data_IF_125937542208
#
_entry.id   IF_125937542208
#
_cell.length_a   1.000
_cell.length_b   1.000
_cell.length_c   1.000
_cell.angle_alpha   90.00
_cell.angle_beta   90.00
_cell.angle_gamma   90.00
#
_symmetry.space_group_name_H-M   'P 1'
#
loop_
_entity.id
_entity.type
_entity.pdbx_description
1 polymer ?
#
# COMPACT_ATOMS: atom_id res chain seq x y z
N UNK A 1 -11.31 6.79 -12.12
CA UNK A 1 -11.03 7.90 -13.11
C UNK A 1 -9.38 8.38 -12.77
N UNK A 2 -8.42 8.51 -13.13
CA UNK A 2 -7.49 9.58 -12.81
C UNK A 2 -8.18 10.63 -12.71
N UNK A 3 -8.62 11.01 -12.81
CA UNK A 3 -9.11 13.05 -12.54
C UNK A 3 -9.63 12.46 -11.06
N UNK A 4 -10.67 11.74 -10.37
CA UNK A 4 -11.44 11.18 -9.52
C UNK A 4 -10.45 11.05 -8.41
N UNK A 5 -8.92 10.18 -8.70
CA UNK A 5 -7.87 10.13 -7.59
C UNK A 5 -7.51 11.25 -7.31
N UNK A 6 -6.98 12.43 -8.38
CA UNK A 6 -6.28 13.65 -7.72
C UNK A 6 -7.58 14.49 -7.60
N UNK A 7 -8.45 14.55 -7.26
CA UNK A 7 -9.14 15.35 -6.83
C UNK A 7 -9.75 14.74 -5.24
N UNK A 8 -9.84 13.79 -5.38
CA UNK A 8 -9.91 12.55 -3.84
C UNK A 8 -8.92 13.15 -2.75
N UNK A 9 -7.86 13.05 -3.77
CA UNK A 9 -6.10 13.15 -2.53
C UNK A 9 -6.62 14.92 -2.45
N UNK A 10 -6.90 15.46 -3.16
CA UNK A 10 -6.42 16.80 -2.68
C UNK A 10 -7.30 17.31 -1.25
N UNK A 11 -8.85 16.74 -1.73
CA UNK A 11 -10.11 16.83 -0.88
C UNK A 11 -9.29 16.20 0.98
N UNK A 12 -8.62 15.05 0.66
CA UNK A 12 -8.72 14.43 1.72
C UNK A 12 -7.32 15.15 2.76
N UNK A 13 -6.35 15.47 2.10
CA UNK A 13 -4.94 16.22 2.40
C UNK A 13 -5.56 17.35 2.93
N UNK A 14 -6.62 18.45 2.81
CA UNK A 14 -6.83 19.87 3.25
C UNK A 14 -7.69 19.12 4.60
N UNK A 15 -8.64 18.03 4.49
CA UNK A 15 -9.84 18.02 5.71
C UNK A 15 -9.38 16.68 6.73
N UNK A 16 -7.92 16.72 6.98
CA UNK A 16 -7.13 15.57 8.24
C UNK A 16 -6.23 16.57 8.62
N UNK A 17 -6.35 16.40 9.74
CA UNK A 17 -4.07 16.69 10.50
C UNK A 17 -4.04 15.65 10.81
N UNK A 18 -4.79 14.24 10.48
CA UNK A 18 -4.50 12.60 10.64
C UNK A 18 -3.51 11.87 9.24
N UNK A 19 -2.57 12.79 8.40
CA UNK A 19 -2.15 12.18 6.97
C UNK A 19 -2.08 11.05 6.81
N UNK A 20 -2.24 10.52 5.92
CA UNK A 20 -1.71 8.52 5.77
C UNK A 20 -2.42 8.20 6.80
N UNK A 21 -3.18 7.96 7.87
CA UNK A 21 -3.73 7.47 8.59
C UNK A 21 -5.00 6.83 8.16
N UNK A 22 -4.98 5.55 8.09
CA UNK A 22 -6.50 4.91 7.15
C UNK A 22 -7.14 6.06 6.56
N UNK A 23 -6.67 6.80 5.56
CA UNK A 23 -7.11 7.55 4.42
C UNK A 23 -7.33 7.03 3.36
N UNK A 24 -8.89 6.98 3.32
CA UNK A 24 -9.78 6.67 2.13
C UNK A 24 -9.39 8.03 0.75
N UNK A 25 -8.51 7.84 -0.54
CA UNK A 25 -8.37 8.57 -1.30
C UNK A 25 -9.51 8.49 -2.13
N UNK A 26 -9.95 7.50 -2.28
CA UNK A 26 -11.27 6.61 -3.52
C UNK A 26 -12.05 5.97 -2.74
N UNK A 27 -13.28 6.04 -3.82
CA UNK A 27 -14.23 5.18 -2.70
C UNK A 27 -14.24 3.97 -4.01
N UNK A 28 -14.05 4.25 -5.51
CA UNK A 28 -14.78 2.76 -6.56
C UNK A 28 -13.57 2.93 -7.44
N UNK A 29 -12.17 1.99 -7.60
CA UNK A 29 -12.42 0.94 -6.35
C UNK A 29 -12.17 1.59 -4.53
N UNK A 30 -11.97 1.76 -3.91
CA UNK A 30 -11.52 2.41 -2.47
C UNK A 30 -10.27 2.07 -2.73
N UNK A 31 -9.56 3.20 -2.34
CA UNK A 31 -7.70 3.47 -2.34
C UNK A 31 -7.71 4.05 -0.98
N UNK A 32 -6.68 3.02 0.30
CA UNK A 32 -6.40 3.17 1.55
C UNK A 32 -5.22 3.55 1.44
N UNK A 33 -4.94 4.54 2.59
CA UNK A 33 -3.13 4.74 2.51
C UNK A 33 -3.15 4.96 3.79
N UNK A 34 -1.76 4.12 4.51
CA UNK A 34 -1.83 3.96 5.93
C UNK A 34 -0.06 4.00 6.13
N UNK A 35 0.13 5.13 6.85
CA UNK A 35 2.15 5.27 7.45
C UNK A 35 2.24 4.71 8.31
N UNK A 36 1.71 3.32 8.71
CA UNK A 36 2.13 2.03 9.62
C UNK A 36 3.22 1.52 8.83
N UNK A 37 4.46 1.33 9.69
CA UNK A 37 5.30 0.80 9.17
C UNK A 37 5.86 -0.30 10.27
N UNK A 38 5.81 -0.01 11.37
CA UNK A 38 6.22 -1.35 12.71
C UNK A 38 4.98 -2.55 12.67
N UNK A 39 5.55 -3.56 13.90
CA UNK A 39 4.47 -4.84 13.64
C UNK A 39 3.39 -4.38 14.35
N UNK A 40 3.78 -3.46 15.58
CA UNK A 40 1.98 -3.29 15.90
C UNK A 40 1.68 -2.66 15.63
N UNK A 41 1.40 -1.51 14.63
CA UNK A 41 0.82 -0.56 13.52
C UNK A 41 0.58 -1.48 12.51
N UNK A 42 0.81 -1.96 12.13
CA UNK A 42 0.80 -2.92 10.64
C UNK A 42 -0.30 -3.72 11.03
N UNK A 43 -0.28 -4.59 12.50
CA UNK A 43 -1.35 -5.43 12.80
C UNK A 43 -2.23 -4.90 13.27
N UNK A 44 -2.46 -3.55 13.33
CA UNK A 44 -3.85 -3.22 13.63
C UNK A 44 -4.30 -2.67 12.54
N UNK A 45 -3.41 -2.01 11.74
CA UNK A 45 -4.47 -1.56 10.12
C UNK A 45 -4.51 -2.67 9.45
N UNK A 46 -3.35 -3.59 9.24
CA UNK A 46 -3.77 -4.98 8.22
C UNK A 46 -4.84 -5.17 9.11
N UNK A 47 -4.97 -5.59 10.07
CA UNK A 47 -6.51 -6.70 10.68
C UNK A 47 -7.30 -5.42 10.45
N UNK A 48 -8.05 -4.52 10.32
CA UNK A 48 -8.93 -3.31 9.92
C UNK A 48 -8.93 -3.65 8.49
N UNK A 49 -8.21 -3.99 7.79
CA UNK A 49 -8.16 -3.82 6.30
C UNK A 49 -9.14 -5.30 6.32
N UNK A 50 -8.82 -6.23 6.22
CA UNK A 50 -9.17 -7.57 6.18
C UNK A 50 -10.79 -7.48 6.71
N UNK A 51 -11.25 -6.53 7.73
CA UNK A 51 -12.77 -6.55 8.27
C UNK A 51 -13.68 -5.80 7.66
N UNK A 52 -12.94 -4.94 5.91
CA UNK A 52 -13.55 -4.84 5.30
C UNK A 52 -14.03 -5.13 4.13
N UNK A 53 -15.68 -4.90 3.39
CA UNK A 53 -16.07 -5.82 2.18
C UNK A 53 -15.24 -5.56 1.44
N UNK A 54 -14.37 -6.41 0.37
CA UNK A 54 -14.27 -6.68 -0.81
C UNK A 54 -14.24 -7.82 -1.82
N UNK A 55 -14.14 -7.64 -3.04
CA UNK A 55 -14.06 -8.82 -3.93
C UNK A 55 -12.79 -9.19 -4.02
N UNK A 56 -11.43 -8.71 -4.06
CA UNK A 56 -10.29 -8.95 -4.56
C UNK A 56 -9.19 -7.54 -3.80
N UNK A 57 -8.47 -7.90 -2.73
CA UNK A 57 -7.59 -7.15 -2.37
C UNK A 57 -6.22 -6.60 -3.04
N UNK A 58 -5.88 -5.81 -3.58
CA UNK A 58 -4.11 -5.30 -3.45
C UNK A 58 -3.90 -4.42 -3.17
N UNK A 59 -2.10 -5.05 -2.66
CA UNK A 59 -1.11 -3.96 -2.46
C UNK A 59 -0.39 -3.28 -2.54
N UNK A 60 -0.29 -2.40 -2.66
CA UNK A 60 1.17 -1.38 -3.04
C UNK A 60 1.96 -1.63 -2.14
N UNK A 61 2.81 -1.97 -1.83
CA UNK A 61 3.92 -2.38 -0.87
C UNK A 61 5.34 -2.06 -0.88
N UNK A 62 5.79 -0.91 0.18
CA UNK A 62 7.19 -0.15 -0.34
C UNK A 62 7.35 -0.44 1.33
N UNK A 63 8.84 -0.09 1.42
CA UNK A 63 9.54 -0.04 3.09
C UNK A 63 10.81 0.30 3.15
N UNK A 64 11.26 0.49 3.71
CA UNK A 64 12.56 1.35 4.13
C UNK A 64 13.57 -0.15 4.14
N UNK A 65 15.03 0.45 3.82
CA UNK A 65 15.73 -1.08 3.93
C UNK A 65 16.13 -1.35 5.78
N UNK A 66 16.00 -0.78 6.38
CA UNK A 66 16.67 -1.26 8.03
C UNK A 66 15.55 -1.83 8.45
N UNK A 67 14.16 -2.48 7.82
CA UNK A 67 13.14 -2.78 8.40
C UNK A 67 13.46 -4.83 8.51
N UNK A 68 13.33 -5.36 9.49
CA UNK A 68 13.32 -6.66 9.43
C UNK A 68 12.04 -7.46 8.76
N UNK A 69 11.97 -7.60 7.66
CA UNK A 69 10.94 -8.52 6.79
C UNK A 69 10.58 -9.21 7.53
N UNK A 70 10.89 -10.33 7.81
CA UNK A 70 10.59 -11.77 8.95
C UNK A 70 9.78 -10.98 9.90
N UNK A 71 9.52 -10.10 10.75
CA UNK A 71 8.61 -9.73 11.53
C UNK A 71 7.23 -8.69 10.90
N UNK A 72 7.59 -8.14 10.05
CA UNK A 72 6.35 -7.48 9.21
C UNK A 72 5.70 -7.83 8.37
N UNK A 73 6.26 -9.32 7.30
CA UNK A 73 5.85 -9.77 6.08
C UNK A 73 4.61 -10.79 6.73
N UNK A 74 4.78 -11.52 7.78
CA UNK A 74 3.83 -12.92 8.31
C UNK A 74 2.63 -12.23 8.44
N UNK A 75 2.48 -10.45 8.47
CA UNK A 75 1.55 -9.93 9.29
C UNK A 75 0.32 -9.71 7.89
N UNK A 76 1.05 -9.65 6.58
CA UNK A 76 0.53 -9.44 5.32
C UNK A 76 -0.53 -10.47 4.82
N UNK A 77 -1.50 -10.02 4.42
CA UNK A 77 -2.76 -11.67 3.98
C UNK A 77 -2.01 -11.93 2.77
N UNK A 78 -2.34 -13.73 2.23
CA UNK A 78 -1.42 -13.85 1.00
C UNK A 78 -2.57 -14.11 0.20
N UNK A 79 -3.99 -13.59 0.40
CA UNK A 79 -5.03 -13.81 -0.70
C UNK A 79 -4.86 -12.64 -1.38
N UNK A 80 -3.78 -11.17 -1.04
CA UNK A 80 -3.95 -10.07 -1.72
C UNK A 80 -3.10 -9.89 -3.07
N UNK A 81 -3.11 -9.04 -3.92
CA UNK A 81 -2.37 -9.12 -4.98
C UNK A 81 -1.22 -8.04 -4.90
N UNK A 82 0.28 -8.30 -4.78
CA UNK A 82 0.96 -7.43 -4.19
C UNK A 82 1.64 -6.56 -5.37
N UNK A 83 2.02 -5.28 -5.48
CA UNK A 83 2.86 -4.14 -6.12
C UNK A 83 3.73 -3.51 -5.13
N UNK A 84 4.90 -4.44 -5.22
CA UNK A 84 6.06 -4.11 -4.83
C UNK A 84 6.81 -2.74 -5.43
N UNK A 85 7.00 -2.07 -4.16
CA UNK A 85 7.78 -0.66 -4.98
C UNK A 85 9.30 -0.49 -3.99
N UNK A 86 9.81 0.71 -4.56
CA UNK A 86 10.58 0.88 -4.00
C UNK A 86 10.67 2.52 -3.32
N UNK A 87 9.90 3.38 -2.02
CA UNK A 87 10.48 4.56 -2.16
C UNK A 87 11.43 5.46 -2.61
N UNK A 88 10.95 6.79 -2.77
CA UNK A 88 12.20 7.55 -3.77
C UNK A 88 12.75 7.50 -2.80
N UNK A 89 13.73 7.32 -1.89
CA UNK A 89 14.38 7.87 -1.42
C UNK A 89 15.53 7.07 -0.92
N UNK A 90 16.85 7.04 -0.60
CA UNK A 90 18.09 6.78 -0.54
C UNK A 90 17.83 5.31 0.19
N UNK A 91 17.38 5.50 1.35
CA UNK A 91 16.92 4.08 2.27
C UNK A 91 16.00 3.25 2.23
N UNK A 92 15.33 3.44 0.53
CA UNK A 92 14.27 2.69 0.10
C UNK A 92 14.82 1.40 0.05
N UNK A 93 13.90 0.17 0.17
CA UNK A 93 14.68 -1.07 -0.12
C UNK A 93 14.15 -1.41 -1.67
N UNK A 94 14.83 -2.11 -2.27
CA UNK A 94 14.86 -2.39 -3.56
C UNK A 94 13.59 -3.06 -3.47
N UNK A 95 12.64 -3.16 -4.61
CA UNK A 95 11.39 -3.42 -5.15
C UNK A 95 11.79 -4.96 -5.34
N UNK A 96 12.64 -5.52 -6.05
CA UNK A 96 13.62 -6.89 -5.94
C UNK A 96 13.78 -7.35 -5.08
N UNK A 97 14.40 -7.03 -3.80
CA UNK A 97 14.91 -7.69 -2.69
C UNK A 97 13.20 -7.94 -1.89
N UNK A 98 12.03 -6.76 -2.16
CA UNK A 98 11.27 -6.96 -1.38
C UNK A 98 10.56 -8.02 -1.67
N UNK A 99 10.09 -8.27 -3.22
CA UNK A 99 9.32 -9.10 -3.36
C UNK A 99 9.99 -10.51 -3.55
N UNK A 100 11.40 -10.49 -3.18
CA UNK A 100 11.72 -11.88 -2.99
C UNK A 100 11.80 -12.45 -1.61
N UNK A 101 11.79 -11.32 -1.03
CA UNK A 101 11.05 -11.85 0.76
C UNK A 101 9.91 -11.90 0.96
N UNK A 102 8.95 -11.28 0.22
CA UNK A 102 7.17 -11.76 0.24
C UNK A 102 7.35 -13.05 0.25
N UNK A 103 7.67 -13.53 -0.72
CA UNK A 103 7.25 -14.54 -2.04
C UNK A 103 7.74 -15.87 -0.52
N UNK A 104 8.50 -15.14 0.33
CA UNK A 104 8.73 -16.66 1.18
C UNK A 104 7.65 -16.91 2.06
N UNK A 105 7.04 -16.10 2.05
CA UNK A 105 5.60 -16.04 3.03
C UNK A 105 4.21 -15.71 2.44
N UNK A 106 4.22 -15.84 0.93
CA UNK A 106 3.42 -16.41 -0.02
C UNK A 106 2.70 -15.20 -0.19
N UNK A 107 3.30 -14.01 -0.63
CA UNK A 107 2.65 -12.77 -1.11
C UNK A 107 3.36 -12.37 -2.52
N UNK A 108 2.59 -12.54 -3.28
CA UNK A 108 2.76 -13.14 -4.81
C UNK A 108 2.61 -11.56 -5.38
N UNK A 109 2.93 -10.92 -6.29
CA UNK A 109 2.59 -9.82 -7.16
C UNK A 109 4.32 -9.56 -8.17
N UNK A 110 4.01 -8.39 -8.51
CA UNK A 110 5.20 -7.88 -9.25
C UNK A 110 6.05 -6.74 -9.01
N UNK A 111 6.45 -6.37 -9.42
CA UNK A 111 8.13 -5.19 -8.66
C UNK A 111 7.86 -4.38 -10.07
N UNK A 112 7.88 -2.98 -9.26
CA UNK A 112 7.68 -1.43 -9.95
C UNK A 112 9.02 -0.54 -9.58
N UNK A 113 9.21 0.09 -10.27
CA UNK A 113 10.44 0.82 -9.86
C UNK A 113 10.23 1.92 -8.71
N UNK A 114 8.91 2.26 -8.99
CA UNK A 114 8.35 3.57 -8.64
C UNK A 114 6.86 3.09 -7.49
N UNK A 115 6.65 3.98 -6.72
CA UNK A 115 5.40 3.65 -5.63
C UNK A 115 4.52 4.27 -7.10
N UNK A 116 4.55 5.51 -7.33
CA UNK A 116 3.33 6.10 -8.87
C UNK A 116 3.37 5.25 -9.26
N UNK A 117 3.93 4.03 -10.58
CA UNK A 117 3.98 3.09 -10.91
C UNK A 117 3.42 2.09 -10.39
N UNK A 118 3.86 1.50 -9.50
CA UNK A 118 2.94 0.27 -8.57
C UNK A 118 1.63 0.19 -8.85
N UNK A 119 0.73 2.40 -8.08
CA UNK A 119 -0.23 2.16 -7.35
C UNK A 119 -1.35 2.57 -9.14
N UNK A 120 -0.66 3.06 -10.56
CA UNK A 120 -0.96 3.09 -11.58
C UNK A 120 -1.60 1.63 -11.93
N UNK A 121 -0.19 0.38 -11.69
CA UNK A 121 -1.18 -0.69 -12.19
C UNK A 121 -2.37 -1.58 -11.23
N UNK A 122 -1.79 -1.53 -9.95
CA UNK A 122 -3.27 -1.75 -9.45
C UNK A 122 -4.51 -0.74 -9.91
N UNK A 123 -4.48 0.32 -9.87
CA UNK A 123 -5.66 0.74 -10.26
C UNK A 123 -6.31 0.28 -11.57
N UNK A 124 -5.59 -0.11 -12.41
CA UNK A 124 -5.47 -0.43 -14.00
C UNK A 124 -6.29 -1.89 -13.92
N UNK A 125 -5.83 -2.78 -12.76
CA UNK A 125 -6.29 -4.28 -12.65
C UNK A 125 -7.56 -4.58 -11.84
N UNK A 126 -7.72 -3.32 -10.52
CA UNK A 126 -8.44 -3.26 -9.94
C UNK A 126 -10.05 -2.72 -10.50
N UNK A 127 -11.48 -3.75 -9.86
CA UNK A 127 -12.95 -3.64 -10.02
C UNK A 127 -12.93 -2.43 -9.10
N UNK A 128 -14.59 -2.25 -9.27
CA UNK A 128 -14.79 -1.55 -8.42
C UNK A 128 -15.06 -1.73 -7.01
N UNK A 129 -15.08 -3.14 -6.70
CA UNK A 129 -15.28 -3.27 -5.47
C UNK A 129 -14.36 -4.06 -4.85
N UNK A 130 -12.83 -3.79 -5.46
CA UNK A 130 -11.90 -4.37 -4.98
C UNK A 130 -11.36 -3.00 -4.16
N UNK A 131 -10.17 -3.48 -3.20
CA UNK A 131 -9.65 -2.18 -2.61
C UNK A 131 -8.56 -2.18 -2.50
N UNK A 132 -7.77 -1.48 -2.92
CA UNK A 132 -6.20 -1.12 -3.61
C UNK A 132 -6.13 -0.50 -1.65
N UNK A 133 -4.82 -1.02 -1.51
CA UNK A 133 -3.92 -0.73 0.03
C UNK A 133 -2.50 0.06 -0.05
N UNK A 134 -2.40 0.84 0.34
CA UNK A 134 -1.04 1.93 0.06
C UNK A 134 -0.61 1.74 1.01
N UNK A 135 0.65 1.10 1.40
CA UNK A 135 1.78 1.04 2.64
C UNK A 135 2.72 0.76 2.70
N UNK A 136 3.41 0.60 3.85
CA UNK A 136 4.53 -0.11 4.21
C UNK A 136 5.54 0.38 5.01
N UNK A 137 5.80 2.34 4.27
CA UNK A 137 6.71 3.20 5.04
C UNK A 137 5.79 4.48 4.92
N UNK A 138 5.94 5.71 5.81
CA UNK A 138 5.73 7.00 5.78
C UNK A 138 6.13 7.64 4.06
N UNK A 139 6.89 6.81 3.84
CA UNK A 139 7.62 7.60 2.56
C UNK A 139 7.07 7.15 1.21
N UNK A 140 6.00 6.25 1.35
CA UNK A 140 5.39 5.26 0.45
C UNK A 140 4.92 5.91 0.11
N UNK A 141 3.47 6.56 1.16
CA UNK A 141 2.58 7.18 1.49
C UNK A 141 2.70 9.08 0.80
N UNK A 142 3.83 9.14 1.55
CA UNK A 142 4.22 10.69 1.21
C UNK A 142 4.11 10.99 -0.51
N UNK A 143 4.44 10.20 -1.08
CA UNK A 143 4.42 10.10 -2.64
C UNK A 143 2.80 10.04 -3.27
N UNK A 144 1.86 9.84 -2.76
CA UNK A 144 0.73 9.60 -3.12
C UNK A 144 -0.47 10.48 -2.87
N UNK A 145 -0.15 11.33 -1.28
CA UNK A 145 -1.35 12.55 -0.73
C UNK A 145 -0.70 13.54 -0.80
#
# INVERSE_FOLDING_TARGET
>A
SKENIKNGLLNVVKNTNLKGRWQVLQEHPKVICDTAHNKEGLAIVLNQLKKQPFKKLHIVLGVVADKKLETILPLFPSIAHYYFCKPAISRGLSEAILEANAKKFNLLGKKYSSVKLALKSALLNANQEDIIYVGGSTFVVAEII
#
